data_IF_659183051068
#
_entry.id   IF_659183051068
#
_cell.length_a   1.000
_cell.length_b   1.000
_cell.length_c   1.000
_cell.angle_alpha   90.00
_cell.angle_beta   90.00
_cell.angle_gamma   90.00
#
_symmetry.space_group_name_H-M   'P 1'
#
loop_
_entity.id
_entity.type
_entity.pdbx_description
1 polymer ?
#
# COMPACT_ATOMS: atom_id res chain seq x y z
N UNK A 1 11.21 -16.75 9.35
CA UNK A 1 9.83 -15.81 8.50
C UNK A 1 10.22 -16.59 6.76
N UNK A 2 9.86 -16.49 6.38
CA UNK A 2 9.49 -16.93 4.95
C UNK A 2 9.44 -15.37 3.78
N UNK A 3 10.91 -15.45 2.97
CA UNK A 3 11.33 -14.57 2.36
C UNK A 3 10.86 -15.23 0.96
N UNK A 4 10.69 -13.23 0.29
CA UNK A 4 10.06 -13.55 -1.16
C UNK A 4 10.74 -12.47 -1.61
N UNK A 5 10.63 -12.70 -3.15
CA UNK A 5 11.29 -11.83 -4.03
C UNK A 5 10.54 -11.26 -5.56
N UNK A 6 10.54 -10.29 -5.22
CA UNK A 6 9.77 -9.23 -6.68
C UNK A 6 10.57 -8.41 -7.51
N UNK A 7 10.88 -9.09 -8.50
CA UNK A 7 11.25 -8.14 -9.44
C UNK A 7 10.49 -7.42 -10.31
N UNK A 8 10.47 -6.04 -10.09
CA UNK A 8 9.18 -5.42 -10.84
C UNK A 8 10.02 -4.40 -11.85
N UNK A 9 9.16 -3.90 -13.15
CA UNK A 9 9.71 -3.14 -13.93
C UNK A 9 8.05 -2.11 -13.42
N UNK A 10 7.91 -1.06 -13.03
CA UNK A 10 6.70 -0.02 -12.26
C UNK A 10 7.04 0.78 -13.82
N UNK A 11 5.77 1.87 -14.05
CA UNK A 11 5.65 2.61 -14.79
C UNK A 11 4.04 3.29 -14.37
N UNK A 12 4.73 4.14 -13.50
CA UNK A 12 3.65 4.85 -12.63
C UNK A 12 3.52 6.50 -13.35
N UNK A 13 2.39 6.24 -14.41
CA UNK A 13 2.38 7.30 -14.96
C UNK A 13 1.44 8.68 -14.18
N UNK A 14 0.64 8.17 -13.18
CA UNK A 14 0.45 9.29 -12.51
C UNK A 14 1.05 10.08 -11.65
N UNK A 15 2.08 9.67 -11.05
CA UNK A 15 3.13 9.83 -10.34
C UNK A 15 4.56 10.73 -11.11
N UNK A 16 4.91 9.74 -12.22
CA UNK A 16 5.92 10.17 -13.49
C UNK A 16 6.85 9.49 -12.46
N UNK A 17 7.11 8.47 -12.03
CA UNK A 17 7.59 7.48 -11.17
C UNK A 17 7.98 6.07 -11.91
N UNK A 18 9.41 6.18 -12.40
CA UNK A 18 9.79 4.70 -13.60
C UNK A 18 10.81 4.00 -13.13
N UNK A 19 10.66 2.85 -12.97
CA UNK A 19 12.02 1.99 -11.95
C UNK A 19 11.70 0.46 -12.41
N UNK A 20 12.96 0.55 -11.90
CA UNK A 20 12.89 -1.53 -11.72
C UNK A 20 13.50 -1.89 -10.49
N UNK A 21 13.00 -2.24 -9.61
CA UNK A 21 13.07 -2.25 -8.13
C UNK A 21 13.01 -3.91 -8.06
N UNK A 22 13.91 -4.25 -7.06
CA UNK A 22 13.96 -5.67 -6.58
C UNK A 22 13.70 -5.74 -5.67
N UNK A 23 12.67 -6.16 -4.91
CA UNK A 23 12.11 -6.22 -3.45
C UNK A 23 12.40 -7.42 -2.85
N UNK A 24 13.00 -7.51 -1.64
CA UNK A 24 13.04 -8.62 -0.88
C UNK A 24 12.05 -8.38 0.65
N UNK A 25 11.23 -8.98 0.37
CA UNK A 25 10.05 -9.37 1.78
C UNK A 25 9.85 -10.58 2.50
N UNK A 26 9.81 -10.03 4.08
CA UNK A 26 9.84 -10.50 4.85
C UNK A 26 8.00 -10.86 5.12
N UNK A 27 8.41 -12.39 4.87
CA UNK A 27 6.73 -12.85 4.98
C UNK A 27 6.99 -13.46 7.27
N UNK A 28 6.13 -12.90 7.47
CA UNK A 28 5.78 -13.54 8.95
C UNK A 28 4.58 -14.60 8.81
N UNK A 29 5.16 -16.15 9.82
CA UNK A 29 4.13 -16.85 9.87
C UNK A 29 2.39 -16.78 10.07
N UNK A 30 2.00 -15.88 10.33
CA UNK A 30 0.92 -15.58 10.80
C UNK A 30 0.01 -14.98 9.74
N UNK A 31 1.12 -14.32 8.39
CA UNK A 31 0.75 -13.19 7.26
C UNK A 31 0.31 -13.75 6.54
N UNK A 32 -0.83 -14.17 5.76
CA UNK A 32 -1.46 -14.16 4.60
C UNK A 32 -0.57 -14.05 3.34
N UNK A 33 -0.28 -14.43 2.20
CA UNK A 33 -0.06 -14.20 0.98
C UNK A 33 -0.93 -13.04 0.52
N UNK A 34 -1.90 -13.16 0.64
CA UNK A 34 -3.12 -11.48 0.35
C UNK A 34 -2.35 -10.17 1.03
N UNK A 35 -1.98 -10.35 2.51
CA UNK A 35 -1.92 -9.32 2.95
C UNK A 35 0.32 -8.73 2.11
N UNK A 36 1.06 -10.06 1.97
CA UNK A 36 1.83 -9.85 1.32
C UNK A 36 1.86 -9.50 0.03
N UNK A 37 1.10 -9.61 -0.80
CA UNK A 37 0.68 -9.18 -1.99
C UNK A 37 0.56 -7.72 -2.18
N UNK A 38 -0.13 -7.56 -1.09
CA UNK A 38 -1.11 -6.04 -1.02
C UNK A 38 0.26 -5.01 -0.11
N UNK A 39 1.16 -5.92 0.67
CA UNK A 39 2.31 -4.86 0.52
C UNK A 39 3.19 -4.58 -0.55
N UNK A 40 3.20 -5.19 -1.55
CA UNK A 40 4.28 -5.10 -3.08
C UNK A 40 3.18 -4.34 -3.56
N UNK A 41 1.74 -4.29 -3.68
CA UNK A 41 0.86 -3.46 -4.45
C UNK A 41 1.03 -2.02 -3.71
N UNK A 42 0.83 -2.17 -2.12
CA UNK A 42 1.38 -0.36 -1.76
C UNK A 42 2.97 0.01 -2.06
N UNK A 43 3.60 -0.80 -2.36
CA UNK A 43 4.91 -0.03 -2.56
C UNK A 43 5.44 0.21 -3.81
N UNK A 44 4.31 -0.55 -4.94
CA UNK A 44 3.89 0.38 -6.21
C UNK A 44 3.59 1.32 -6.33
N UNK A 45 2.27 1.60 -5.59
CA UNK A 45 1.70 2.74 -6.10
C UNK A 45 2.52 3.74 -5.42
N UNK A 46 3.02 3.59 -3.98
CA UNK A 46 3.98 4.93 -3.24
C UNK A 46 5.41 4.36 -3.99
N UNK A 47 5.70 3.73 -5.18
CA UNK A 47 6.95 3.89 -4.91
C UNK A 47 7.98 4.91 -4.92
N UNK A 48 9.30 4.76 -4.39
CA UNK A 48 10.52 6.27 -3.64
C UNK A 48 11.38 5.02 -3.69
N UNK A 49 12.82 5.84 -3.78
CA UNK A 49 14.41 5.33 -3.54
C UNK A 49 14.21 5.18 -2.24
N UNK A 50 13.33 5.30 -1.57
CA UNK A 50 13.76 4.85 -0.03
C UNK A 50 12.47 4.80 0.50
N UNK A 51 11.44 3.66 0.11
CA UNK A 51 10.31 3.25 0.36
C UNK A 51 11.04 2.03 0.78
N UNK A 52 10.84 1.73 2.02
CA UNK A 52 10.76 0.48 2.74
C UNK A 52 9.80 -0.15 3.52
N UNK A 53 10.05 -1.66 3.25
CA UNK A 53 9.04 -2.35 4.36
C UNK A 53 9.01 -2.29 5.67
N UNK A 54 8.04 -1.89 6.57
CA UNK A 54 8.19 -1.97 7.84
C UNK A 54 8.48 -3.41 8.69
N UNK A 55 8.57 -3.37 10.02
CA UNK A 55 8.71 -4.78 10.27
C UNK A 55 7.91 -5.87 10.20
N UNK A 56 6.58 -5.70 10.03
CA UNK A 56 5.95 -6.41 9.76
C UNK A 56 4.68 -6.31 10.51
N UNK A 57 3.48 -7.58 11.30
CA UNK A 57 2.31 -7.32 11.77
C UNK A 57 2.79 -6.70 13.02
N UNK A 58 3.66 -6.79 13.80
CA UNK A 58 3.81 -7.03 15.72
C UNK A 58 4.64 -5.63 16.09
N UNK A 59 5.34 -4.98 15.34
CA UNK A 59 5.53 -4.22 15.40
C UNK A 59 4.86 -2.36 16.02
N UNK A 60 4.90 -2.94 17.56
CA UNK A 60 4.25 -1.15 17.44
C UNK A 60 4.64 -0.04 17.40
N UNK A 61 4.38 1.09 16.94
CA UNK A 61 5.00 2.45 15.96
C UNK A 61 5.50 2.40 14.66
N UNK A 62 5.71 0.98 13.89
CA UNK A 62 6.07 1.20 12.73
C UNK A 62 4.89 1.14 11.46
N UNK A 63 4.36 1.30 10.91
CA UNK A 63 3.72 1.50 9.32
C UNK A 63 3.94 -0.15 8.59
N UNK A 64 3.27 -0.51 7.65
CA UNK A 64 3.49 -1.69 6.75
C UNK A 64 4.80 -1.42 5.91
N UNK A 65 4.45 0.26 5.72
CA UNK A 65 5.80 1.11 4.84
C UNK A 65 5.71 1.87 5.28
N UNK A 66 7.20 2.54 4.84
CA UNK A 66 7.78 4.25 4.81
C UNK A 66 8.45 4.48 4.27
N UNK A 67 8.56 5.81 3.89
CA UNK A 67 9.61 6.21 3.10
C UNK A 67 10.39 7.60 4.15
N UNK A 68 11.96 7.37 4.02
CA UNK A 68 12.26 9.05 4.85
C UNK A 68 13.23 9.64 4.04
N UNK A 69 13.10 10.73 4.06
CA UNK A 69 13.92 11.64 3.14
C UNK A 69 15.95 11.44 4.08
N UNK A 70 16.15 12.71 3.36
CA UNK A 70 17.85 12.34 3.56
C UNK A 70 18.02 12.83 5.22
N UNK A 71 17.34 13.78 5.53
CA UNK A 71 16.99 14.48 7.13
C UNK A 71 16.48 13.63 8.20
N UNK A 72 15.61 12.44 7.82
CA UNK A 72 15.07 11.78 8.39
C UNK A 72 13.87 11.63 8.55
N UNK A 73 13.17 12.55 7.59
CA UNK A 73 11.54 12.86 8.01
C UNK A 73 10.91 11.71 7.42
N UNK A 74 9.87 11.58 7.52
CA UNK A 74 9.25 11.22 6.82
C UNK A 74 8.00 11.69 5.69
N UNK A 75 8.10 10.90 4.61
CA UNK A 75 7.44 11.36 3.36
C UNK A 75 6.13 10.68 3.56
N UNK A 76 6.27 9.23 3.38
CA UNK A 76 4.87 8.62 3.05
C UNK A 76 5.28 7.50 4.52
N UNK A 77 3.51 7.34 4.74
CA UNK A 77 3.30 6.06 5.78
C UNK A 77 1.98 5.56 5.44
N UNK A 78 2.47 4.34 5.81
CA UNK A 78 1.52 3.06 4.69
C UNK A 78 1.10 2.32 5.52
N UNK A 79 -0.59 2.51 5.69
CA UNK A 79 -0.74 1.07 6.53
C UNK A 79 -1.93 0.26 6.06
N UNK A 80 -1.94 -1.02 6.06
CA UNK A 80 -2.89 -1.74 5.88
C UNK A 80 -4.09 -2.44 6.68
N UNK A 81 -5.14 -2.43 5.93
CA UNK A 81 -5.93 -3.14 6.73
C UNK A 81 -7.08 -2.12 7.01
N UNK A 82 -7.38 -2.34 8.34
CA UNK A 82 -8.40 -0.95 9.08
C UNK A 82 -7.83 -0.83 10.91
N UNK A 83 -6.59 -0.12 10.57
CA UNK A 83 -6.14 0.95 11.72
C UNK A 83 -7.09 1.80 12.24
N UNK A 84 -6.92 1.69 13.57
CA UNK A 84 -7.84 2.75 14.78
C UNK A 84 -7.37 4.44 13.88
N UNK A 85 -8.42 4.87 14.81
CA UNK A 85 -7.87 6.42 14.11
C UNK A 85 -7.03 6.99 15.33
N UNK A 86 -6.96 6.45 16.37
CA UNK A 86 -5.26 7.19 17.19
C UNK A 86 -4.15 6.60 16.30
N UNK A 87 -4.26 5.45 15.59
CA UNK A 87 -2.84 4.94 14.95
C UNK A 87 -2.86 5.88 13.62
N UNK A 88 -3.85 6.15 12.54
CA UNK A 88 -3.83 7.04 11.35
C UNK A 88 -3.59 8.56 11.95
N UNK A 89 -3.93 9.08 13.05
CA UNK A 89 -3.58 10.30 13.48
C UNK A 89 -2.44 10.53 14.18
N UNK A 90 -1.40 9.42 14.58
CA UNK A 90 -0.24 9.36 14.67
C UNK A 90 0.62 9.45 13.50
N UNK A 91 0.48 8.65 12.74
CA UNK A 91 1.04 8.55 11.63
C UNK A 91 0.68 10.27 11.03
N UNK A 92 -0.04 10.83 10.62
CA UNK A 92 -0.62 11.91 10.01
C UNK A 92 0.37 13.27 10.94
N UNK A 93 0.85 12.69 12.34
CA UNK A 93 1.78 13.88 12.72
C UNK A 93 2.72 13.79 12.38
N UNK A 94 3.19 12.67 12.22
CA UNK A 94 4.57 12.13 11.78
C UNK A 94 5.40 12.44 10.60
N UNK A 95 4.28 12.14 9.61
CA UNK A 95 4.20 12.02 8.00
C UNK A 95 4.22 13.07 7.45
N UNK A 96 4.65 13.15 6.13
CA UNK A 96 3.85 14.28 5.04
C UNK A 96 2.66 13.34 4.09
N UNK A 97 2.85 12.47 4.16
CA UNK A 97 1.73 11.98 3.31
C UNK A 97 1.49 10.22 3.94
N UNK A 98 -0.24 9.75 4.28
CA UNK A 98 -0.33 9.14 4.97
C UNK A 98 -1.50 8.40 4.32
N UNK A 99 -1.08 6.86 3.66
CA UNK A 99 -1.86 5.79 2.90
C UNK A 99 -2.40 4.76 4.01
N UNK A 100 -3.89 4.40 4.03
CA UNK A 100 -4.42 3.39 4.32
C UNK A 100 -5.00 2.58 2.99
N UNK A 101 -4.40 1.87 2.84
CA UNK A 101 -4.73 0.53 1.84
C UNK A 101 -5.80 -0.35 2.58
N UNK A 102 -7.09 -0.89 2.20
CA UNK A 102 -7.99 -1.53 2.75
C UNK A 102 -8.36 -2.58 2.17
N UNK A 103 -8.72 -3.62 2.62
CA UNK A 103 -8.64 -4.62 1.86
C UNK A 103 -9.84 -5.71 2.34
N UNK A 104 -10.50 -6.27 2.20
CA UNK A 104 -11.49 -7.46 2.84
C UNK A 104 -12.85 -6.56 3.59
N UNK A 105 -13.67 -6.54 2.58
CA UNK A 105 -15.00 -6.14 2.18
C UNK A 105 -15.97 -5.97 3.56
N UNK A 106 -16.12 -7.14 3.94
CA UNK A 106 -16.61 -7.36 5.40
C UNK A 106 -16.07 -6.42 6.83
N UNK A 107 -14.99 -6.70 6.54
CA UNK A 107 -13.97 -5.63 7.67
C UNK A 107 -14.58 -3.87 7.38
N UNK A 108 -13.79 -4.36 6.34
CA UNK A 108 -13.91 -2.75 5.62
C UNK A 108 -15.00 -1.65 5.70
N UNK A 109 -15.85 -2.40 5.73
CA UNK A 109 -16.97 -1.57 5.27
C UNK A 109 -18.02 -1.19 6.93
N UNK A 110 -17.95 -1.89 7.74
CA UNK A 110 -18.28 -1.52 9.27
C UNK A 110 -17.39 -0.49 9.85
N UNK A 111 -15.90 -0.72 9.57
CA UNK A 111 -14.40 -0.03 10.00
C UNK A 111 -14.76 1.84 9.43
N UNK A 112 -14.99 1.58 8.04
CA UNK A 112 -14.79 2.82 7.68
C UNK A 112 -16.16 3.76 8.19
N UNK A 113 -17.37 2.83 8.19
CA UNK A 113 -18.42 3.49 8.80
C UNK A 113 -18.54 4.22 10.40
N UNK A 114 -17.08 3.59 10.71
CA UNK A 114 -17.18 4.14 12.61
C UNK A 114 -15.85 4.74 12.65
N UNK A 115 -15.01 5.11 11.37
CA UNK A 115 -14.10 6.00 11.64
C UNK A 115 -14.11 7.06 10.87
N UNK A 116 -15.22 7.12 9.41
CA UNK A 116 -15.18 8.17 7.89
C UNK A 116 -15.37 9.88 9.06
N UNK A 117 -16.25 9.72 9.97
CA UNK A 117 -15.92 11.13 10.62
C UNK A 117 -14.64 11.68 11.16
N UNK A 118 -14.12 11.05 11.73
CA UNK A 118 -13.09 11.32 11.76
C UNK A 118 -11.83 11.10 11.28
N UNK A 119 -11.17 10.44 10.05
CA UNK A 119 -10.68 10.12 9.05
C UNK A 119 -10.63 11.03 8.14
N UNK A 120 -11.83 12.00 8.06
CA UNK A 120 -12.38 12.68 6.93
C UNK A 120 -11.65 14.44 6.99
N UNK A 121 -11.36 14.29 8.14
CA UNK A 121 -10.45 15.55 8.85
C UNK A 121 -9.10 15.66 8.49
N UNK A 122 -8.61 14.62 8.17
CA UNK A 122 -6.71 14.71 8.32
C UNK A 122 -6.70 14.41 6.62
N UNK A 123 -6.13 16.12 6.65
CA UNK A 123 -5.97 16.71 4.99
C UNK A 123 -5.09 15.79 4.13
N UNK A 124 -3.73 15.09 4.44
CA UNK A 124 -2.83 14.23 3.94
C UNK A 124 -3.13 13.27 4.24
N UNK A 125 -4.41 12.08 4.20
CA UNK A 125 -4.35 10.78 4.49
C UNK A 125 -5.49 10.72 3.34
N UNK A 126 -4.73 9.60 2.10
CA UNK A 126 -5.81 8.94 1.42
C UNK A 126 -5.86 7.61 1.78
N UNK A 127 -7.24 7.25 1.43
CA UNK A 127 -7.69 5.82 2.26
C UNK A 127 -8.18 5.21 0.15
N UNK A 128 -7.31 3.83 0.56
CA UNK A 128 -8.31 3.71 -0.90
C UNK A 128 -8.43 1.78 -0.46
N UNK A 129 -9.46 1.27 -1.19
CA UNK A 129 -9.91 -0.21 -0.87
C UNK A 129 -9.99 -0.82 -1.95
N UNK A 130 -9.40 -1.98 -2.06
CA UNK A 130 -8.88 -3.32 -3.21
C UNK A 130 -10.12 -3.88 -3.17
N UNK A 131 -10.99 -4.31 -4.04
CA UNK A 131 -11.96 -5.08 -3.89
C UNK A 131 -11.71 -6.37 -4.45
N UNK A 132 -12.56 -6.99 -3.20
CA UNK A 132 -12.07 -8.17 -2.69
C UNK A 132 -11.64 -9.54 -3.96
N UNK A 133 -12.35 -9.79 -5.15
CA UNK A 133 -12.12 -10.38 -6.20
C UNK A 133 -10.66 -9.69 -7.12
N UNK A 134 -10.58 -8.99 -6.54
CA UNK A 134 -8.93 -7.78 -7.14
C UNK A 134 -7.96 -8.60 -6.59
N UNK A 135 -7.68 -8.22 -5.24
CA UNK A 135 -7.27 -8.74 -4.15
C UNK A 135 -6.75 -10.25 -3.90
N UNK A 136 -7.99 -10.99 -4.36
CA UNK A 136 -7.74 -12.63 -4.86
C UNK A 136 -6.99 -13.12 -5.74
N UNK A 137 -7.19 -12.06 -6.85
CA UNK A 137 -6.35 -12.50 -8.04
C UNK A 137 -5.44 -11.99 -7.88
N UNK A 138 -4.56 -10.94 -6.94
CA UNK A 138 -3.38 -10.50 -6.70
C UNK A 138 -2.65 -11.38 -5.91
N UNK A 139 -3.70 -12.34 -5.00
CA UNK A 139 -3.09 -13.09 -4.16
C UNK A 139 -2.70 -14.17 -4.43
N UNK A 140 -3.29 -14.75 -5.79
CA UNK A 140 -2.93 -15.83 -6.43
C UNK A 140 -1.78 -15.92 -7.35
N UNK A 141 -1.38 -14.67 -7.87
CA UNK A 141 -0.06 -14.32 -8.43
C UNK A 141 1.04 -14.59 -7.41
N UNK A 142 1.18 -14.82 -5.97
CA UNK A 142 2.43 -14.95 -4.99
C UNK A 142 2.89 -16.31 -5.78
N UNK A 143 4.47 -15.85 -5.29
CA UNK A 143 5.45 -17.17 -5.61
C UNK A 143 6.50 -16.50 -4.89
N UNK A 144 7.29 -17.51 -4.39
CA UNK A 144 8.30 -17.03 -3.65
C UNK A 144 9.36 -16.41 -4.22
N UNK A 145 9.62 -16.56 -5.66
CA UNK A 145 10.34 -15.73 -6.80
C UNK A 145 9.19 -15.37 -7.31
N UNK A 146 9.04 -13.90 -8.00
CA UNK A 146 7.89 -12.91 -8.76
C UNK A 146 8.65 -12.11 -9.65
N UNK A 147 8.10 -12.12 -10.78
CA UNK A 147 8.18 -11.04 -11.82
C UNK A 147 7.62 -10.27 -12.52
N UNK A 148 7.14 -9.20 -12.14
CA UNK A 148 5.75 -8.23 -12.70
C UNK A 148 6.66 -7.31 -13.29
N UNK A 149 5.40 -6.47 -14.62
CA UNK A 149 5.32 -5.28 -15.30
C UNK A 149 4.02 -4.77 -14.32
N UNK A 150 4.13 -3.96 -13.56
CA UNK A 150 3.19 -2.98 -13.06
C UNK A 150 3.12 -1.50 -13.64
N UNK A 151 1.98 -1.03 -14.14
CA UNK A 151 1.42 -0.13 -15.03
C UNK A 151 0.58 0.72 -14.03
N UNK A 152 0.66 2.00 -13.44
CA UNK A 152 0.04 3.00 -13.27
C UNK A 152 -0.99 4.12 -14.28
N UNK A 153 -2.15 3.77 -14.43
CA UNK A 153 -2.46 5.11 -14.86
C UNK A 153 -4.39 5.17 -14.50
N UNK A 154 -4.50 7.00 -14.51
CA UNK A 154 -5.74 7.19 -14.45
C UNK A 154 -6.43 6.04 -12.72
N UNK A 155 -5.55 6.20 -12.20
CA UNK A 155 -5.52 5.13 -10.76
C UNK A 155 -6.03 3.43 -11.40
N UNK A 156 -5.68 3.62 -12.19
CA UNK A 156 -5.75 1.75 -12.49
C UNK A 156 -4.51 1.39 -12.42
N UNK A 157 -4.74 -0.04 -11.75
CA UNK A 157 -2.91 -0.58 -11.90
C UNK A 157 -3.30 -1.81 -12.34
N UNK A 158 -2.56 -2.53 -13.51
CA UNK A 158 -2.40 -3.46 -13.89
C UNK A 158 -0.77 -4.28 -13.59
N UNK A 159 -1.20 -5.50 -13.43
CA UNK A 159 -0.04 -6.07 -12.56
C UNK A 159 -0.08 -7.39 -13.98
N UNK A 160 1.52 -7.37 -14.65
CA UNK A 160 1.52 -8.34 -15.56
C UNK A 160 2.00 -9.33 -15.38
N UNK A 161 2.28 -10.82 -15.61
CA UNK A 161 3.43 -11.30 -15.15
C UNK A 161 3.48 -12.49 -16.54
N UNK A 162 4.47 -13.59 -16.84
CA UNK A 162 4.18 -14.19 -17.69
C UNK A 162 3.04 -15.63 -17.57
N UNK A 163 2.33 -15.62 -16.73
CA UNK A 163 1.26 -16.42 -16.37
C UNK A 163 -0.41 -16.11 -16.56
N UNK A 164 -0.06 -14.29 -15.57
CA UNK A 164 -1.30 -13.89 -15.47
C UNK A 164 -1.26 -12.37 -15.40
N UNK A 165 -2.63 -11.84 -15.93
CA UNK A 165 -3.24 -10.83 -15.97
C UNK A 165 -4.16 -10.39 -14.79
N UNK A 166 -3.88 -9.37 -13.83
CA UNK A 166 -4.85 -8.65 -13.05
C UNK A 166 -4.73 -6.82 -12.99
N UNK A 167 -5.60 -6.99 -13.14
CA UNK A 167 -6.43 -5.25 -13.20
C UNK A 167 -6.86 -4.61 -11.86
N UNK A 168 -6.59 -3.73 -11.33
CA UNK A 168 -6.80 -3.44 -9.98
C UNK A 168 -7.69 -2.19 -10.29
N UNK A 169 -8.63 -1.72 -9.88
CA UNK A 169 -9.23 -0.82 -9.57
C UNK A 169 -9.91 -0.17 -8.69
N UNK A 170 -8.73 0.06 -7.61
CA UNK A 170 -8.65 0.88 -6.22
C UNK A 170 -10.05 1.80 -5.90
N UNK A 171 -10.80 1.79 -5.05
CA UNK A 171 -12.33 2.54 -4.91
C UNK A 171 -11.52 3.73 -3.49
N UNK A 172 -11.57 4.90 -4.36
CA UNK A 172 -10.75 5.92 -3.24
C UNK A 172 -12.14 6.27 -1.87
N UNK A 173 -11.97 5.79 -0.85
CA UNK A 173 -12.86 6.46 0.02
C UNK A 173 -12.66 7.61 0.66
N UNK A 174 -11.15 7.96 0.50
CA UNK A 174 -10.84 9.23 0.99
C UNK A 174 -9.64 9.87 0.41
N UNK A 175 -9.48 11.34 -0.49
CA UNK A 175 -8.25 11.73 -1.14
C UNK A 175 -7.94 12.54 -0.33
N UNK A 176 -6.39 12.14 -0.93
CA UNK A 176 -5.58 13.60 0.06
C UNK A 176 -6.10 15.06 -0.37
N UNK A 177 -6.40 16.16 0.50
CA UNK A 177 -6.66 17.40 0.01
C UNK A 177 -5.36 18.24 -0.25
N UNK A 178 -5.44 18.47 -1.70
CA UNK A 178 -4.41 19.60 -2.39
C UNK A 178 -4.37 20.44 -1.56
N UNK A 179 -3.89 21.26 -1.30
CA UNK A 179 -3.60 23.22 -0.57
C UNK A 179 -2.57 23.91 -2.07
N UNK A 180 -3.36 24.51 -2.47
CA UNK A 180 -2.89 25.46 -3.61
C UNK A 180 -2.03 26.71 -2.67
N UNK A 181 -1.16 26.67 -2.71
CA UNK A 181 0.35 27.39 -2.15
C UNK A 181 0.39 28.80 -3.04
#
# INVERSE_FOLDING_TARGET
>A
AMVYKAQLSISNLDRGWYGQPVLTIARHPSETEKRLMLRVLAWCVRAGEHLEFGRGLSSDGEPALWETDDTGAIIEWVELGAPDVRTVRKAAGKSEHVLVLAYDEARTKPWWKSVKGELSKIDKLTVIFIPDSEADALAAMALRSMKFAVTIQDSVIWVNSDTADVQINPEYLKRETQRWT
#
